data_IF_062204507988
#
_entry.id   IF_062204507988
#
_cell.length_a   1.000
_cell.length_b   1.000
_cell.length_c   1.000
_cell.angle_alpha   90.00
_cell.angle_beta   90.00
_cell.angle_gamma   90.00
#
_symmetry.space_group_name_H-M   'P 1'
#
loop_
_entity.id
_entity.type
_entity.pdbx_description
1 polymer ?
#
# COMPACT_ATOMS: atom_id res chain seq x y z
N UNK A 1 -8.94 -1.47 27.36
CA UNK A 1 -9.36 -0.87 25.39
C UNK A 1 -9.20 -2.13 24.93
N UNK A 2 -9.82 -2.88 23.45
CA UNK A 2 -9.76 -3.71 22.86
C UNK A 2 -8.02 -3.53 22.33
N UNK A 3 -7.24 -4.51 22.55
CA UNK A 3 -5.86 -4.55 21.45
C UNK A 3 -6.14 -4.54 20.32
N UNK A 4 -5.31 -3.41 19.66
CA UNK A 4 -5.97 -3.15 18.00
C UNK A 4 -5.05 -4.55 17.97
N UNK A 5 -6.34 -5.43 16.39
CA UNK A 5 -5.31 -6.31 16.22
C UNK A 5 -4.55 -5.70 15.57
N UNK A 6 -3.35 -6.80 15.43
CA UNK A 6 -2.47 -7.11 15.08
C UNK A 6 -2.62 -7.39 13.50
N UNK A 7 -1.91 -6.37 12.82
CA UNK A 7 -2.05 -6.59 11.05
C UNK A 7 -1.40 -7.76 10.55
N UNK A 8 -1.53 -8.48 9.80
CA UNK A 8 -0.89 -9.93 9.29
C UNK A 8 -0.49 -9.46 7.92
N UNK A 9 -0.55 -9.30 7.33
CA UNK A 9 0.31 -9.26 5.92
C UNK A 9 -0.15 -10.46 4.97
N UNK A 10 -1.23 -11.06 4.10
CA UNK A 10 -1.59 -11.91 3.33
C UNK A 10 -0.17 -12.84 2.74
N UNK A 11 -0.29 -14.09 3.09
CA UNK A 11 1.30 -14.39 2.44
C UNK A 11 1.13 -14.94 1.47
N UNK A 12 -0.75 -14.99 0.53
CA UNK A 12 -0.94 -15.81 -0.55
C UNK A 12 0.12 -15.49 -1.38
N UNK A 13 0.56 -16.14 -2.36
CA UNK A 13 1.66 -16.53 -3.35
C UNK A 13 0.77 -16.47 -4.89
N UNK A 14 0.95 -16.05 -5.62
CA UNK A 14 0.32 -16.00 -6.71
C UNK A 14 0.62 -17.27 -7.36
N UNK A 15 -0.45 -17.78 -8.28
CA UNK A 15 -0.10 -19.12 -8.99
C UNK A 15 0.80 -19.13 -10.12
N UNK A 16 1.85 -19.85 -10.35
CA UNK A 16 2.86 -19.87 -11.28
C UNK A 16 2.25 -19.98 -12.52
N UNK A 17 2.72 -19.19 -13.59
CA UNK A 17 1.79 -19.16 -15.12
C UNK A 17 3.53 -19.97 -15.63
N UNK A 18 3.23 -20.66 -16.80
CA UNK A 18 3.99 -20.87 -17.82
C UNK A 18 4.12 -20.06 -18.83
N UNK A 19 4.34 -18.77 -18.84
CA UNK A 19 4.56 -17.96 -19.83
C UNK A 19 5.98 -17.06 -20.24
N UNK A 20 6.48 -17.02 -21.76
CA UNK A 20 7.34 -17.07 -21.95
C UNK A 20 8.05 -15.81 -21.17
N UNK A 21 10.00 -15.72 -21.16
CA UNK A 21 10.16 -15.08 -20.17
C UNK A 21 10.32 -13.54 -20.46
N UNK A 22 10.09 -13.37 -21.95
CA UNK A 22 9.67 -12.40 -22.31
C UNK A 22 8.50 -11.53 -21.75
N UNK A 23 7.53 -12.21 -21.94
CA UNK A 23 6.15 -12.11 -21.40
C UNK A 23 6.07 -11.66 -19.83
N UNK A 24 6.73 -12.64 -19.02
CA UNK A 24 6.99 -12.45 -17.73
C UNK A 24 7.52 -11.42 -17.60
N UNK A 25 8.73 -11.05 -17.78
CA UNK A 25 9.26 -9.60 -18.00
C UNK A 25 8.17 -8.19 -18.34
N UNK A 26 7.35 -8.53 -19.51
CA UNK A 26 6.67 -7.52 -19.78
C UNK A 26 5.55 -7.10 -18.64
N UNK A 27 5.19 -8.39 -18.45
CA UNK A 27 3.99 -8.40 -16.87
C UNK A 27 4.74 -7.68 -16.21
N UNK A 28 5.66 -8.31 -15.45
CA UNK A 28 6.11 -7.51 -14.61
C UNK A 28 6.22 -5.80 -14.55
N UNK A 29 7.12 -5.65 -15.23
CA UNK A 29 6.70 -3.91 -15.86
C UNK A 29 5.99 -3.18 -16.21
N UNK A 30 4.92 -3.56 -16.78
CA UNK A 30 3.30 -3.25 -16.29
C UNK A 30 3.19 -3.19 -14.75
N UNK A 31 3.23 -3.89 -14.43
CA UNK A 31 2.47 -3.74 -12.67
C UNK A 31 3.55 -2.67 -11.76
N UNK A 32 4.81 -3.03 -12.13
CA UNK A 32 5.51 -2.26 -11.34
C UNK A 32 5.45 -0.58 -11.64
N UNK A 33 5.23 -0.20 -13.41
CA UNK A 33 4.71 1.09 -13.74
C UNK A 33 3.48 1.66 -13.13
N UNK A 34 2.83 0.47 -13.22
CA UNK A 34 1.26 1.26 -12.58
C UNK A 34 1.48 1.19 -11.23
N UNK A 35 1.88 0.79 -10.03
CA UNK A 35 2.40 1.00 -8.93
C UNK A 35 2.66 2.04 -8.86
N UNK A 36 3.94 2.70 -9.36
CA UNK A 36 4.45 3.70 -9.45
C UNK A 36 3.56 4.95 -9.34
N UNK A 37 2.74 4.82 -10.66
CA UNK A 37 1.43 5.54 -11.58
C UNK A 37 0.56 6.21 -10.15
N UNK A 38 0.64 5.13 -9.59
CA UNK A 38 -0.73 5.20 -8.67
C UNK A 38 -0.27 5.90 -7.14
N UNK A 39 1.25 5.68 -7.05
CA UNK A 39 1.56 6.24 -6.27
C UNK A 39 1.70 7.62 -6.34
N UNK A 40 2.15 7.93 -7.22
CA UNK A 40 2.38 9.40 -7.91
C UNK A 40 0.95 10.17 -7.53
N UNK A 41 -0.11 9.92 -8.51
CA UNK A 41 -0.91 10.25 -8.19
C UNK A 41 -1.63 10.26 -6.72
N UNK A 42 -1.59 9.04 -5.81
CA UNK A 42 -2.00 9.47 -4.06
C UNK A 42 -1.05 10.84 -3.63
N UNK A 43 0.03 10.75 -4.09
CA UNK A 43 1.16 11.28 -2.99
C UNK A 43 0.79 13.03 -3.78
N UNK A 44 0.21 13.06 -4.92
CA UNK A 44 0.23 14.74 -5.58
C UNK A 44 -1.01 15.14 -4.89
N UNK A 45 -2.01 14.32 -5.42
CA UNK A 45 -3.61 15.08 -4.86
C UNK A 45 -4.79 14.39 -3.85
N UNK A 46 -4.17 13.56 -3.03
CA UNK A 46 -4.62 13.06 -1.75
C UNK A 46 -4.21 13.45 -0.71
N UNK A 47 -3.07 13.85 -0.59
CA UNK A 47 -2.12 14.27 0.74
C UNK A 47 -2.46 15.39 1.57
N UNK A 48 -3.44 15.46 2.19
CA UNK A 48 -4.53 16.76 2.88
C UNK A 48 -4.21 16.24 4.28
N UNK A 49 -4.61 17.75 5.15
CA UNK A 49 -4.80 18.07 6.02
C UNK A 49 -6.41 17.09 6.69
N UNK A 50 -6.47 16.23 7.63
CA UNK A 50 -7.84 15.39 8.01
C UNK A 50 -8.03 13.97 7.38
N UNK A 51 -7.56 14.02 6.16
CA UNK A 51 -7.50 12.50 5.63
C UNK A 51 -6.77 11.47 6.50
N UNK A 52 -7.73 10.54 6.48
CA UNK A 52 -7.39 9.20 7.63
C UNK A 52 -6.44 8.21 6.97
N UNK A 53 -5.50 7.79 8.01
CA UNK A 53 -4.78 6.72 7.61
C UNK A 53 -5.68 5.38 6.81
N UNK A 54 -6.86 5.16 7.20
CA UNK A 54 -8.28 4.42 6.56
C UNK A 54 -8.88 4.75 5.16
N UNK A 55 -9.01 6.04 4.99
CA UNK A 55 -9.21 6.46 3.79
C UNK A 55 -8.34 6.84 2.95
N UNK A 56 -6.77 6.74 3.31
CA UNK A 56 -5.96 6.43 2.05
C UNK A 56 -5.77 5.21 1.51
N UNK A 57 -5.73 4.25 2.60
CA UNK A 57 -6.27 2.98 2.43
C UNK A 57 -7.33 2.35 1.60
N UNK A 58 -8.39 3.21 1.34
CA UNK A 58 -9.53 3.11 1.01
C UNK A 58 -8.91 3.40 -0.63
N UNK A 59 -8.52 4.57 -0.63
CA UNK A 59 -8.49 5.17 -2.11
C UNK A 59 -7.09 4.42 -2.14
N UNK A 60 -6.49 3.62 -2.32
CA UNK A 60 -5.36 3.23 -2.75
C UNK A 60 -5.91 1.39 -3.38
N UNK A 61 -6.67 1.16 -2.85
CA UNK A 61 -7.69 0.17 -3.28
C UNK A 61 -9.06 0.19 -3.67
N UNK A 62 -9.35 1.21 -4.40
CA UNK A 62 -10.46 1.91 -4.99
C UNK A 62 -9.54 2.48 -5.84
N UNK A 63 -8.37 3.07 -6.73
CA UNK A 63 -7.71 3.80 -7.77
C UNK A 63 -6.80 2.15 -7.76
N UNK A 64 -6.68 0.98 -7.50
CA UNK A 64 -6.30 -0.13 -8.28
C UNK A 64 -7.02 -0.68 -8.95
N UNK A 65 -8.12 -0.77 -8.49
CA UNK A 65 -9.41 -1.43 -8.88
C UNK A 65 -9.65 -0.78 -9.80
N UNK A 66 -10.18 0.89 -10.21
CA UNK A 66 -9.96 1.78 -11.21
C UNK A 66 -8.82 1.39 -12.47
N UNK A 67 -7.89 1.26 -12.01
CA UNK A 67 -6.51 0.98 -12.78
C UNK A 67 -7.04 -0.34 -13.65
N UNK A 68 -7.17 -1.40 -13.07
CA UNK A 68 -7.89 -2.74 -13.75
C UNK A 68 -8.68 -2.61 -14.38
N UNK A 69 -10.18 -1.79 -14.76
CA UNK A 69 -11.16 -1.37 -15.41
C UNK A 69 -10.56 -0.99 -16.47
N UNK A 70 -9.81 0.48 -16.40
CA UNK A 70 -9.27 1.08 -17.48
C UNK A 70 -8.47 0.18 -18.69
N UNK A 71 -7.13 -0.57 -17.84
CA UNK A 71 -6.61 -1.76 -18.67
C UNK A 71 -6.98 -2.92 -19.47
N UNK A 72 -8.87 -2.89 -18.72
CA UNK A 72 -8.70 -4.42 -19.09
C UNK A 72 -7.88 -5.75 -18.21
N UNK A 73 -7.92 -5.23 -16.90
CA UNK A 73 -7.08 -6.33 -16.27
C UNK A 73 -7.67 -6.49 -14.51
N UNK A 74 -7.62 -7.39 -14.27
CA UNK A 74 -7.71 -8.09 -12.80
C UNK A 74 -7.74 -7.35 -11.47
N UNK A 75 -6.94 -5.91 -11.95
CA UNK A 75 -5.86 -5.72 -10.80
C UNK A 75 -6.74 -5.58 -9.14
N UNK A 76 -5.75 -6.31 -8.35
CA UNK A 76 -6.66 -6.49 -7.05
C UNK A 76 -4.82 -5.54 -5.79
N UNK A 77 -5.59 -4.96 -5.03
CA UNK A 77 -5.15 -4.58 -4.21
C UNK A 77 -4.17 -5.86 -2.86
N UNK A 78 -2.82 -5.87 -2.91
CA UNK A 78 -1.98 -6.96 -2.32
C UNK A 78 -2.40 -7.49 -0.73
N UNK A 79 -2.31 -6.22 -0.98
CA UNK A 79 -2.28 -6.06 0.98
C UNK A 79 -3.20 -5.77 2.12
N UNK A 80 -3.08 -5.77 3.17
CA UNK A 80 -4.04 -5.57 4.23
C UNK A 80 -4.08 -4.04 4.82
N UNK A 81 -3.15 -3.40 4.16
CA UNK A 81 -2.62 -2.05 4.69
C UNK A 81 -2.04 -1.34 3.07
N UNK A 82 -1.73 -0.21 3.24
CA UNK A 82 -0.82 0.48 1.81
C UNK A 82 0.36 1.59 2.41
N UNK A 83 0.74 1.44 3.58
CA UNK A 83 2.02 2.18 4.43
C UNK A 83 2.15 1.87 6.04
N UNK A 84 3.01 2.26 5.93
CA UNK A 84 3.41 2.55 7.78
C UNK A 84 4.16 3.53 8.06
N UNK A 85 4.12 3.33 9.63
CA UNK A 85 4.89 4.96 10.24
C UNK A 85 6.37 4.13 9.77
N UNK A 86 7.40 5.51 9.20
CA UNK A 86 8.55 5.45 9.47
C UNK A 86 9.29 5.52 10.32
N UNK A 87 10.17 5.15 11.02
CA UNK A 87 11.04 5.83 12.32
C UNK A 87 12.39 6.13 11.85
N UNK A 88 13.97 5.65 12.56
CA UNK A 88 15.06 6.10 12.19
C UNK A 88 15.54 4.88 11.46
N UNK A 89 15.10 3.98 11.56
CA UNK A 89 14.77 2.81 10.75
C UNK A 89 13.59 2.48 9.42
N UNK A 90 14.11 2.13 8.12
CA UNK A 90 13.33 1.71 7.14
C UNK A 90 11.72 0.90 8.08
N UNK A 91 12.01 0.05 8.53
CA UNK A 91 11.18 -0.40 9.56
C UNK A 91 11.33 0.32 10.96
N UNK A 92 10.31 1.29 11.78
CA UNK A 92 10.73 1.54 13.04
C UNK A 92 9.60 0.13 13.88
N UNK A 93 10.38 -0.29 14.80
CA UNK A 93 10.09 -1.86 15.10
C UNK A 93 9.18 -1.38 15.64
N UNK A 94 7.58 -1.89 14.73
CA UNK A 94 6.17 -1.86 15.13
C UNK A 94 5.94 -3.09 16.28
N UNK A 95 5.56 -2.27 17.63
CA UNK A 95 5.44 -3.26 18.77
C UNK A 95 3.95 -4.14 18.36
N UNK A 96 4.00 -5.34 18.34
CA UNK A 96 2.48 -6.24 17.78
C UNK A 96 1.77 -6.07 16.78
N UNK A 97 2.66 -5.53 15.86
CA UNK A 97 1.67 -4.88 14.26
C UNK A 97 0.67 -4.39 15.09
N UNK A 98 0.95 -3.35 15.68
CA UNK A 98 -0.17 -2.19 16.05
C UNK A 98 -0.91 -1.60 14.99
N UNK A 99 -2.05 -1.88 14.60
CA UNK A 99 -2.53 -0.92 13.40
C UNK A 99 -2.52 0.28 13.77
N UNK A 100 -2.46 1.07 14.56
CA UNK A 100 -2.33 2.85 14.59
C UNK A 100 -1.29 3.29 13.89
N UNK A 101 0.02 2.32 13.63
CA UNK A 101 1.11 2.08 12.95
C UNK A 101 0.92 1.81 11.02
N UNK A 102 -0.27 1.50 10.80
CA UNK A 102 -0.33 1.33 9.81
C UNK A 102 -1.71 2.38 9.12
N UNK A 103 -1.52 2.23 7.32
CA UNK A 103 -2.48 3.08 6.48
C UNK A 103 -3.48 1.49 6.09
N UNK A 104 -4.34 1.10 7.20
CA UNK A 104 -5.28 0.11 6.95
C UNK A 104 -6.84 0.32 7.55
N UNK A 105 -7.89 -0.91 7.11
CA UNK A 105 -8.95 -0.35 7.21
C UNK A 105 -9.60 -0.06 8.81
N UNK A 106 -8.54 -0.21 9.80
CA UNK A 106 -9.12 0.02 11.73
C UNK A 106 -8.39 1.19 11.78
N UNK A 107 -7.58 1.72 11.02
CA UNK A 107 -7.08 2.77 11.61
C UNK A 107 -7.49 4.30 11.31
N UNK A 108 -8.34 5.09 12.30
CA UNK A 108 -9.03 6.08 11.28
C UNK A 108 -8.77 7.21 12.39
N UNK A 109 -7.25 7.48 12.69
CA UNK A 109 -6.70 8.39 13.01
C UNK A 109 -6.29 9.29 11.64
N UNK A 110 -5.66 10.64 12.43
CA UNK A 110 -5.48 11.63 11.01
C UNK A 110 -3.90 11.50 11.03
N UNK A 111 -3.97 10.96 9.38
CA UNK A 111 -2.36 10.72 8.99
C UNK A 111 -1.09 11.69 9.19
N UNK A 112 -1.55 12.93 8.96
CA UNK A 112 -1.09 13.88 9.90
C UNK A 112 -1.36 14.17 11.11
N UNK A 113 -0.01 13.81 12.15
CA UNK A 113 0.17 13.71 13.48
C UNK A 113 1.02 14.20 14.20
N UNK A 114 0.97 13.85 15.39
CA UNK A 114 2.78 13.55 16.07
C UNK A 114 2.77 12.20 16.73
N UNK A 115 4.10 11.39 16.79
CA UNK A 115 4.41 10.68 17.36
C UNK A 115 4.13 10.37 18.75
N UNK A 116 4.58 9.58 19.38
CA UNK A 116 5.08 9.15 21.48
C UNK A 116 6.29 10.49 21.68
N UNK A 117 6.35 10.82 20.88
CA UNK A 117 8.15 11.64 21.68
C UNK A 117 7.69 12.81 20.73
N UNK A 118 6.65 13.16 20.68
CA UNK A 118 5.94 14.94 20.24
C UNK A 118 6.29 14.99 18.24
N UNK A 119 6.93 13.99 17.84
CA UNK A 119 7.63 14.52 16.36
C UNK A 119 6.77 14.28 15.74
N UNK A 120 6.90 15.11 14.59
CA UNK A 120 5.98 14.44 13.22
C UNK A 120 5.80 13.17 12.54
N UNK A 121 4.82 12.44 12.79
CA UNK A 121 4.62 11.33 11.91
C UNK A 121 5.30 11.20 10.78
N UNK A 122 5.86 10.78 9.65
CA UNK A 122 6.04 10.43 8.36
C UNK A 122 5.95 9.15 7.96
N UNK A 123 5.70 8.83 6.93
CA UNK A 123 5.00 7.30 6.42
C UNK A 123 5.78 6.81 5.56
N UNK A 124 6.03 5.91 5.03
CA UNK A 124 5.72 4.78 3.68
C UNK A 124 4.52 4.20 3.65
N UNK A 125 4.45 5.23 2.03
CA UNK A 125 3.03 4.94 0.80
C UNK A 125 3.79 3.63 0.21
N UNK A 126 3.22 1.88 0.45
CA UNK A 126 3.70 1.52 -0.33
C UNK A 126 1.90 0.88 -1.03
N UNK A 127 2.28 0.76 -2.63
CA UNK A 127 1.00 0.67 -3.69
C UNK A 127 1.50 -0.78 -3.98
N UNK A 128 0.85 -2.08 -3.66
CA UNK A 128 0.79 -3.32 -3.81
C UNK A 128 -0.14 -3.49 -5.02
N UNK A 129 -0.16 -4.37 -6.47
CA UNK A 129 -0.98 -4.41 -7.10
C UNK A 129 -0.78 -5.95 -7.50
N UNK A 130 -1.49 -6.85 -7.80
CA UNK A 130 -1.82 -8.12 -7.86
C UNK A 130 -2.33 -8.39 -9.37
N UNK A 131 -2.09 -9.08 -10.65
CA UNK A 131 -2.88 -9.52 -11.28
C UNK A 131 -2.75 -11.65 -11.24
N UNK A 132 -3.79 -12.34 -10.53
CA UNK A 132 -3.78 -12.90 -9.53
C UNK A 132 -4.31 -14.57 -10.93
N UNK A 133 -5.21 -13.77 -11.91
CA UNK A 133 -5.26 -14.50 -12.68
C UNK A 133 -3.70 -14.62 -13.93
N UNK A 134 -3.12 -14.07 -13.93
CA UNK A 134 -1.85 -13.86 -14.82
C UNK A 134 -0.60 -13.93 -14.20
N UNK A 135 -0.73 -14.15 -12.39
CA UNK A 135 0.07 -15.03 -11.52
C UNK A 135 1.57 -13.85 -11.81
N UNK A 136 1.21 -12.34 -11.80
CA UNK A 136 1.97 -11.34 -11.43
C UNK A 136 1.53 -10.39 -10.63
N UNK A 137 2.67 -9.55 -9.70
CA UNK A 137 2.50 -8.08 -8.88
C UNK A 137 3.85 -6.88 -9.27
N UNK A 138 3.04 -5.96 -8.81
CA UNK A 138 3.79 -4.64 -8.96
C UNK A 138 4.01 -4.35 -7.49
N UNK A 139 5.12 -3.19 -7.16
CA UNK A 139 5.22 -3.15 -6.05
C UNK A 139 6.23 -1.24 -6.21
N UNK A 140 5.33 -0.63 -5.22
CA UNK A 140 6.06 0.84 -5.56
C UNK A 140 6.48 0.97 -4.04
N UNK A 141 6.95 1.61 -3.47
CA UNK A 141 7.12 2.13 -1.88
C UNK A 141 7.98 3.54 -2.09
N UNK A 142 7.24 4.02 -1.59
CA UNK A 142 8.53 5.36 -1.17
C UNK A 142 8.17 6.34 0.17
N UNK A 143 8.78 7.03 0.78
CA UNK A 143 8.51 7.97 1.92
C UNK A 143 7.47 8.64 1.36
N UNK A 144 6.21 9.02 2.35
CA UNK A 144 5.01 10.08 2.17
C UNK A 144 5.59 10.93 2.85
N UNK A 145 5.83 12.33 2.67
CA UNK A 145 6.26 13.55 2.76
C UNK A 145 4.82 14.29 3.29
N UNK A 146 4.60 14.10 4.80
CA UNK A 146 3.05 14.42 5.08
C UNK A 146 3.22 16.17 5.73
#
# INVERSE_FOLDING_TARGET
MATPDAITAPKTALSETDVPEEQRLANLLEAQNKAAALFADIARDLIRPGISEKQLYDVAVRLTREAGEASGRGWTYGNVFCGHLVGDFPHERIPNDKITLYMAPGNHAPLRGRNAKGQQRHWILEIYLRDDTRGYAGFFEQILTV
#
